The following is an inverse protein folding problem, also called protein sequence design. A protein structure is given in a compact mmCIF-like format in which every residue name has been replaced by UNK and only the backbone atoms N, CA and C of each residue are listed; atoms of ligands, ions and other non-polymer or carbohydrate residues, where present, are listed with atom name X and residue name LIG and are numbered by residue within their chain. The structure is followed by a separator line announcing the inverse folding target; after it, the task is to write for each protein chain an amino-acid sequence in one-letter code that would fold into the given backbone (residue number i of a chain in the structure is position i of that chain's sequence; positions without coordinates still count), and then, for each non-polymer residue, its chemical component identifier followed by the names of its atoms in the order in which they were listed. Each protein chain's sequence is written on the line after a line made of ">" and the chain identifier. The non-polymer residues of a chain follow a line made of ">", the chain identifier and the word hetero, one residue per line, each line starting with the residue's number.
data_IF_762883142440
#
_entry.id   IF_762883142440
#
_cell.length_a   1.000
_cell.length_b   1.000
_cell.length_c   1.000
_cell.angle_alpha   90.00
_cell.angle_beta   90.00
_cell.angle_gamma   90.00
#
_symmetry.space_group_name_H-M   'P 1'
#
loop_
_entity.id
_entity.type
_entity.pdbx_description
1 polymer ?
#
# COMPACT_ATOMS: atom_id res chain seq x y z
N UNK A 1 -43.25 34.06 -69.21
CA UNK A 1 -43.40 33.48 -68.78
C UNK A 1 -42.64 32.87 -67.06
N UNK A 2 -43.06 32.65 -65.95
CA UNK A 2 -42.32 32.30 -65.26
C UNK A 2 -42.14 30.86 -64.99
N UNK A 3 -40.83 30.23 -64.36
CA UNK A 3 -40.76 28.52 -64.20
C UNK A 3 -39.76 28.81 -62.78
N UNK A 4 -39.88 28.63 -61.53
CA UNK A 4 -39.31 27.58 -60.86
C UNK A 4 -37.62 27.46 -60.28
N UNK A 5 -37.43 27.78 -59.05
CA UNK A 5 -36.58 27.04 -58.18
C UNK A 5 -36.81 26.03 -58.68
N UNK A 6 -35.23 25.03 -58.77
CA UNK A 6 -34.64 23.70 -58.33
C UNK A 6 -32.89 24.08 -57.69
N UNK A 7 -33.15 22.71 -56.77
CA UNK A 7 -31.77 22.32 -55.47
C UNK A 7 -31.17 22.53 -56.06
N UNK A 8 -30.02 22.51 -55.00
CA UNK A 8 -28.68 21.96 -54.40
C UNK A 8 -28.42 20.97 -55.00
N UNK A 9 -27.02 20.87 -55.39
CA UNK A 9 -26.27 19.61 -54.82
C UNK A 9 -24.66 19.78 -54.91
N UNK A 10 -24.24 19.36 -53.61
CA UNK A 10 -22.84 19.67 -53.33
C UNK A 10 -21.69 18.50 -54.64
N UNK A 11 -20.96 18.99 -54.30
CA UNK A 11 -19.39 17.70 -54.50
C UNK A 11 -18.31 18.85 -53.77
N UNK A 12 -17.55 18.19 -53.13
CA UNK A 12 -16.54 18.43 -52.63
C UNK A 12 -15.68 17.31 -53.65
N UNK A 13 -14.31 18.26 -53.93
CA UNK A 13 -12.87 17.43 -54.28
C UNK A 13 -11.63 18.33 -53.69
N UNK A 14 -11.53 17.44 -52.62
CA UNK A 14 -10.35 17.36 -52.12
C UNK A 14 -8.91 17.54 -52.72
N UNK A 15 -8.20 18.78 -52.69
CA UNK A 15 -6.96 18.80 -53.64
C UNK A 15 -5.95 18.50 -52.35
N UNK A 16 -5.37 17.94 -52.23
CA UNK A 16 -4.08 17.88 -51.03
C UNK A 16 -3.15 18.34 -51.78
N UNK A 17 -1.87 19.26 -51.10
CA UNK A 17 -0.90 19.22 -51.83
C UNK A 17 -0.41 19.61 -50.13
N UNK A 18 1.17 19.19 -49.64
CA UNK A 18 2.06 18.98 -48.11
C UNK A 18 3.46 19.85 -48.76
N UNK A 19 4.08 20.75 -47.86
CA UNK A 19 5.36 20.95 -47.46
C UNK A 19 5.25 22.35 -46.46
N UNK A 20 5.99 22.09 -45.92
CA UNK A 20 6.52 23.36 -44.48
C UNK A 20 6.32 22.95 -43.00
N UNK A 21 7.90 21.89 -42.72
CA UNK A 21 8.01 22.65 -41.66
C UNK A 21 8.76 23.21 -40.97
N UNK A 22 8.63 24.33 -39.89
CA UNK A 22 9.46 25.52 -39.45
C UNK A 22 9.83 24.94 -37.83
N UNK A 23 10.79 24.96 -37.63
CA UNK A 23 11.59 24.98 -36.01
C UNK A 23 11.14 26.02 -35.58
N UNK A 24 10.79 26.17 -34.74
CA UNK A 24 10.62 27.00 -33.23
C UNK A 24 12.16 27.13 -32.29
N UNK A 25 12.55 27.55 -32.55
CA UNK A 25 14.15 27.90 -31.54
C UNK A 25 13.48 28.20 -30.08
N UNK A 26 14.22 27.71 -29.72
CA UNK A 26 13.66 27.76 -27.50
C UNK A 26 14.61 28.76 -27.18
N UNK A 27 14.15 29.79 -26.98
CA UNK A 27 15.09 30.58 -25.85
C UNK A 27 15.10 30.19 -24.08
N UNK A 28 16.19 30.06 -24.20
CA UNK A 28 16.92 29.53 -22.78
C UNK A 28 16.67 30.58 -21.83
N UNK A 29 15.96 30.62 -20.67
CA UNK A 29 15.94 31.86 -19.75
C UNK A 29 16.56 31.01 -18.32
N UNK A 30 17.63 32.14 -18.35
CA UNK A 30 18.39 31.34 -17.03
C UNK A 30 18.23 31.68 -15.23
N UNK A 31 16.87 31.13 -14.99
CA UNK A 31 16.63 31.49 -13.78
C UNK A 31 17.15 31.03 -12.57
N UNK A 32 17.70 32.19 -11.68
CA UNK A 32 18.59 32.40 -10.32
C UNK A 32 17.61 31.33 -9.63
N UNK A 33 17.91 30.63 -8.99
CA UNK A 33 17.59 29.82 -7.92
C UNK A 33 18.05 30.37 -6.59
N UNK A 34 16.71 30.93 -6.02
CA UNK A 34 17.37 30.98 -4.40
C UNK A 34 17.02 30.20 -3.42
N UNK A 35 18.52 30.17 -2.88
CA UNK A 35 18.39 28.44 -2.00
C UNK A 35 17.26 28.56 -0.85
N UNK A 36 16.15 27.88 -0.49
CA UNK A 36 15.40 28.10 0.28
C UNK A 36 16.14 27.21 1.64
N UNK A 37 16.61 27.58 2.52
CA UNK A 37 17.64 27.53 3.46
C UNK A 37 15.99 26.31 4.45
N UNK A 38 15.53 24.95 4.07
CA UNK A 38 14.37 24.79 5.04
C UNK A 38 15.75 23.77 6.28
N UNK A 39 14.95 24.85 7.56
CA UNK A 39 15.27 24.49 8.91
C UNK A 39 15.11 23.17 9.13
N UNK A 40 15.88 21.93 9.09
CA UNK A 40 15.89 20.96 9.64
C UNK A 40 15.70 20.61 10.85
N UNK A 41 14.71 20.41 11.51
CA UNK A 41 14.69 20.15 13.04
C UNK A 41 14.55 19.15 13.18
N UNK A 42 15.58 18.17 12.97
CA UNK A 42 15.74 16.67 14.16
C UNK A 42 16.94 17.14 14.91
N UNK A 43 16.31 17.54 16.16
CA UNK A 43 17.76 17.26 17.58
C UNK A 43 16.61 16.24 18.64
N UNK A 44 15.34 15.99 18.62
CA UNK A 44 14.86 15.75 20.15
C UNK A 44 14.70 14.10 20.19
N UNK A 45 13.51 13.84 19.38
CA UNK A 45 13.04 12.78 18.91
C UNK A 45 14.07 11.41 18.37
N UNK A 46 15.19 11.66 17.81
CA UNK A 46 16.23 11.27 17.72
C UNK A 46 17.21 10.66 19.09
N UNK A 47 17.44 11.92 19.95
CA UNK A 47 18.01 11.99 20.98
C UNK A 47 17.24 10.78 22.13
N UNK A 48 16.10 11.26 22.34
CA UNK A 48 14.87 9.97 23.14
C UNK A 48 15.31 8.71 22.80
N UNK A 49 15.28 8.53 21.42
CA UNK A 49 14.98 6.98 21.35
C UNK A 49 16.71 6.49 20.98
N UNK A 50 17.72 7.23 20.68
CA UNK A 50 18.92 7.13 21.46
C UNK A 50 19.53 6.47 22.94
N UNK A 51 18.76 7.50 23.91
CA UNK A 51 19.03 7.76 24.44
C UNK A 51 18.25 6.01 25.33
N UNK A 52 16.87 6.10 25.34
CA UNK A 52 16.34 4.61 25.64
C UNK A 52 17.13 3.59 24.51
N UNK A 53 17.72 3.65 23.88
CA UNK A 53 18.30 1.85 23.06
C UNK A 53 19.29 1.87 24.06
N UNK A 54 20.61 3.37 23.85
CA UNK A 54 21.05 3.05 25.36
C UNK A 54 21.11 2.51 26.19
N UNK A 55 20.33 2.97 27.61
CA UNK A 55 19.50 2.60 28.59
C UNK A 55 19.39 1.14 28.52
N UNK A 56 18.91 0.49 27.20
CA UNK A 56 18.40 -0.69 27.10
C UNK A 56 20.01 -1.40 26.82
N UNK A 57 20.80 -1.24 26.43
CA UNK A 57 22.28 -1.74 26.53
C UNK A 57 22.72 -1.75 27.94
N UNK A 58 22.23 -0.77 28.63
CA UNK A 58 23.36 -0.91 29.99
C UNK A 58 22.25 -1.83 31.50
N UNK A 59 21.47 -2.66 30.76
CA UNK A 59 20.53 -3.57 31.62
C UNK A 59 21.42 -4.66 32.31
N UNK A 60 20.91 -5.00 33.70
CA UNK A 60 22.07 -5.90 34.87
C UNK A 60 22.19 -6.92 34.34
N UNK A 61 23.05 -7.50 34.42
CA UNK A 61 23.06 -9.00 33.82
C UNK A 61 21.90 -10.28 34.03
N UNK A 62 21.14 -10.41 35.44
CA UNK A 62 20.35 -10.47 35.74
C UNK A 62 19.15 -10.28 35.09
N UNK A 63 18.61 -9.38 34.77
CA UNK A 63 17.68 -9.01 33.58
C UNK A 63 18.09 -8.93 32.07
N UNK A 64 19.31 -9.27 31.71
CA UNK A 64 19.47 -10.23 30.61
C UNK A 64 18.95 -11.54 30.69
N UNK A 65 19.43 -12.11 31.85
CA UNK A 65 18.96 -13.35 32.16
C UNK A 65 17.40 -13.89 31.94
N UNK A 66 16.97 -12.83 32.62
CA UNK A 66 15.30 -13.04 32.66
C UNK A 66 14.88 -12.81 31.61
N UNK A 67 14.97 -11.73 30.67
CA UNK A 67 14.85 -11.55 29.13
C UNK A 67 15.20 -12.90 27.97
N UNK A 68 16.06 -13.57 28.44
CA UNK A 68 16.39 -14.63 27.49
C UNK A 68 15.57 -15.78 27.77
N UNK A 69 14.97 -16.12 29.21
CA UNK A 69 14.05 -16.98 29.91
C UNK A 69 12.57 -16.84 29.27
N UNK A 70 12.32 -15.62 29.30
CA UNK A 70 10.88 -15.11 28.43
C UNK A 70 10.70 -15.11 27.00
N UNK A 71 12.44 -15.41 25.72
CA UNK A 71 12.01 -15.23 24.67
C UNK A 71 11.13 -15.62 23.86
N UNK A 72 10.77 -16.71 24.46
CA UNK A 72 9.72 -17.81 23.97
C UNK A 72 7.96 -16.87 23.73
N UNK A 73 8.08 -16.33 24.86
CA UNK A 73 6.74 -15.06 25.11
C UNK A 73 6.49 -14.18 23.95
N UNK A 74 7.65 -13.80 22.96
CA UNK A 74 7.93 -12.65 22.44
C UNK A 74 8.59 -13.33 21.10
N UNK A 75 8.24 -14.54 20.32
CA UNK A 75 8.35 -15.36 18.92
C UNK A 75 8.79 -14.25 18.08
N UNK A 76 9.40 -13.76 17.05
CA UNK A 76 9.94 -13.38 16.05
C UNK A 76 8.74 -13.50 15.03
N UNK A 77 8.26 -14.60 14.88
CA UNK A 77 7.54 -15.36 14.06
C UNK A 77 5.90 -15.95 14.87
N UNK A 78 5.25 -16.37 14.06
CA UNK A 78 4.06 -17.09 14.79
C UNK A 78 4.44 -18.42 14.76
N UNK A 79 4.39 -19.10 16.18
CA UNK A 79 5.21 -20.43 16.39
C UNK A 79 4.61 -21.64 15.76
N UNK A 80 4.95 -22.92 15.47
CA UNK A 80 4.09 -24.21 14.79
C UNK A 80 3.44 -24.61 15.80
N UNK A 81 2.24 -24.69 15.29
CA UNK A 81 1.43 -25.66 15.90
C UNK A 81 0.34 -24.93 16.98
N UNK A 82 -0.73 -25.26 18.13
CA UNK A 82 -1.66 -24.28 18.60
C UNK A 82 -0.78 -24.18 19.43
N UNK A 83 -1.49 -23.08 20.37
CA UNK A 83 -0.95 -21.89 21.24
C UNK A 83 -1.46 -23.11 22.43
N UNK A 84 -0.36 -23.31 23.51
CA UNK A 84 -0.77 -23.79 24.51
C UNK A 84 -2.17 -24.21 25.22
N UNK A 85 -2.99 -25.08 25.41
CA UNK A 85 -4.69 -25.28 25.69
C UNK A 85 -4.55 -24.13 26.73
N UNK A 86 -5.31 -23.03 26.49
CA UNK A 86 -5.54 -22.12 27.79
C UNK A 86 -6.73 -22.55 28.05
N UNK A 87 -6.85 -22.67 29.73
CA UNK A 87 -8.07 -23.32 30.62
C UNK A 87 -8.87 -22.93 29.87
N UNK A 88 -9.39 -22.08 29.39
CA UNK A 88 -10.64 -21.29 28.82
C UNK A 88 -11.15 -21.79 27.52
N UNK A 89 -11.87 -22.43 27.34
CA UNK A 89 -12.24 -22.75 26.23
C UNK A 89 -13.20 -21.81 25.72
N UNK A 90 -12.99 -21.31 24.36
CA UNK A 90 -14.12 -20.56 23.90
C UNK A 90 -15.41 -21.38 23.21
N UNK A 91 -16.81 -21.10 23.35
CA UNK A 91 -17.85 -21.63 23.05
C UNK A 91 -18.46 -20.28 22.31
N UNK A 92 -18.78 -20.81 21.10
CA UNK A 92 -19.61 -20.45 20.00
C UNK A 92 -21.03 -20.53 20.69
N UNK A 93 -21.87 -19.81 20.78
CA UNK A 93 -23.24 -20.05 21.14
C UNK A 93 -24.00 -19.76 20.38
N UNK A 94 -25.00 -20.65 19.31
CA UNK A 94 -25.73 -20.73 18.38
C UNK A 94 -27.45 -20.34 19.07
N UNK A 95 -28.04 -19.33 18.44
CA UNK A 95 -29.15 -19.37 18.79
C UNK A 95 -30.01 -20.75 17.95
N UNK A 96 -31.16 -20.88 18.73
CA UNK A 96 -31.89 -22.19 17.90
C UNK A 96 -32.19 -22.02 16.88
N UNK A 97 -32.10 -23.00 15.88
CA UNK A 97 -32.70 -22.23 14.52
C UNK A 97 -31.68 -21.46 13.79
N UNK A 98 -30.69 -20.85 14.16
CA UNK A 98 -29.37 -20.17 13.28
C UNK A 98 -28.73 -21.35 12.53
N UNK A 99 -29.12 -21.07 10.81
CA UNK A 99 -28.06 -21.48 10.06
C UNK A 99 -26.84 -20.38 10.19
N UNK A 100 -25.43 -21.79 9.61
CA UNK A 100 -23.97 -21.30 8.96
C UNK A 100 -24.24 -20.78 8.15
N UNK A 101 -23.45 -19.18 7.94
CA UNK A 101 -23.47 -18.88 6.75
C UNK A 101 -22.35 -18.90 6.02
N UNK A 102 -23.45 -19.67 5.08
CA UNK A 102 -22.62 -20.69 3.24
C UNK A 102 -22.64 -19.41 2.39
N UNK A 103 -21.57 -18.42 2.45
CA UNK A 103 -22.10 -17.53 0.70
C UNK A 103 -20.59 -17.87 0.28
N UNK A 104 -20.90 -17.50 -1.23
CA UNK A 104 -19.73 -17.92 -2.23
C UNK A 104 -18.72 -16.73 -2.27
N UNK A 105 -17.67 -17.45 -2.07
CA UNK A 105 -16.17 -16.13 -1.63
C UNK A 105 -16.52 -15.03 -2.48
N UNK A 106 -16.02 -13.89 -1.82
CA UNK A 106 -15.99 -12.14 -2.96
C UNK A 106 -14.98 -12.77 -3.74
N UNK A 107 -15.11 -11.79 -4.59
CA UNK A 107 -14.09 -11.85 -5.66
C UNK A 107 -12.49 -10.47 -5.41
N UNK A 108 -11.85 -11.18 -5.26
CA UNK A 108 -10.22 -10.59 -4.72
C UNK A 108 -9.83 -10.07 -6.16
N UNK A 109 -9.05 -8.77 -6.35
CA UNK A 109 -8.15 -8.34 -7.04
C UNK A 109 -6.81 -8.64 -7.05
N UNK A 110 -6.11 -8.31 -7.66
CA UNK A 110 -4.60 -8.86 -8.14
C UNK A 110 -3.92 -8.23 -6.85
N UNK A 111 -3.81 -7.20 -6.27
CA UNK A 111 -2.94 -7.07 -4.80
C UNK A 111 -3.50 -7.54 -4.11
N UNK A 112 -5.29 -7.95 -3.35
CA UNK A 112 -5.34 -8.59 -2.63
C UNK A 112 -5.01 -9.99 -2.40
N UNK A 113 -5.18 -10.58 -3.61
CA UNK A 113 -4.70 -11.78 -3.90
C UNK A 113 -3.32 -12.60 -3.52
N UNK A 114 -2.35 -11.34 -3.64
CA UNK A 114 -1.22 -11.43 -2.36
C UNK A 114 -1.59 -11.55 -1.10
N UNK A 115 -2.04 -10.88 -0.28
CA UNK A 115 -2.23 -10.57 0.80
C UNK A 115 -3.47 -11.32 1.04
N UNK A 116 -4.18 -12.77 0.50
CA UNK A 116 -4.78 -13.41 0.85
C UNK A 116 -3.52 -14.75 0.71
N UNK A 117 -2.85 -14.99 0.20
CA UNK A 117 -1.99 -15.62 -0.20
C UNK A 117 -0.88 -15.79 1.12
N UNK A 118 -1.00 -14.89 1.66
CA UNK A 118 -0.42 -14.72 3.17
C UNK A 118 -1.39 -15.93 3.81
N UNK A 119 -2.01 -16.50 3.86
CA UNK A 119 -3.08 -17.55 4.40
C UNK A 119 -2.01 -18.98 4.38
N UNK A 120 -1.58 -19.38 3.27
CA UNK A 120 -1.07 -19.93 3.26
C UNK A 120 0.18 -20.52 4.26
N UNK A 121 1.23 -19.28 4.60
CA UNK A 121 1.69 -19.01 5.56
C UNK A 121 0.95 -19.82 7.23
N UNK A 122 -0.14 -19.57 7.48
CA UNK A 122 -1.06 -19.97 8.45
C UNK A 122 -1.49 -21.59 7.90
N UNK A 123 -1.52 -21.77 7.50
CA UNK A 123 -1.93 -23.39 6.97
C UNK A 123 -0.69 -24.22 7.08
N UNK A 124 0.39 -24.02 7.04
CA UNK A 124 1.64 -24.62 7.16
C UNK A 124 1.92 -24.30 8.55
N UNK A 125 1.71 -23.75 9.59
CA UNK A 125 2.20 -23.82 11.14
C UNK A 125 0.68 -24.56 11.90
N UNK A 126 -0.60 -24.69 11.43
CA UNK A 126 -1.52 -25.55 12.02
C UNK A 126 -2.47 -24.72 13.16
#
# INVERSE_FOLDING_TARGET
>A
MKIKRKKNKKNREKKRRPRGFKEKKQRKTKRRSTLSKKRTLIPFSYYICFHVSSSLFVLPTWFRKMLENFKDLFPKDIPRGLPPIKGIKYHIDFTLGATLPNKASYKSNLEESKEIQQVGKLVEKG
#
